data_IF_274527566310
#
_entry.id   IF_274527566310
#
_cell.length_a   1.000
_cell.length_b   1.000
_cell.length_c   1.000
_cell.angle_alpha   90.00
_cell.angle_beta   90.00
_cell.angle_gamma   90.00
#
_symmetry.space_group_name_H-M   'P 1'
#
loop_
_entity.id
_entity.type
_entity.pdbx_description
1 polymer ?
#
# COMPACT_ATOMS: atom_id res chain seq x y z
N UNK A 1 19.67 -21.40 -20.38
CA UNK A 1 20.52 -20.47 -19.04
C UNK A 1 20.24 -19.14 -19.23
N UNK A 2 19.79 -18.36 -20.35
CA UNK A 2 19.33 -17.08 -20.46
C UNK A 2 18.44 -16.48 -20.27
N UNK A 3 17.43 -17.37 -20.10
CA UNK A 3 15.97 -17.07 -18.98
C UNK A 3 16.47 -16.52 -17.58
N UNK A 4 17.56 -16.73 -16.72
CA UNK A 4 17.66 -16.95 -15.28
C UNK A 4 18.00 -15.64 -15.02
N UNK A 5 18.56 -14.63 -15.60
CA UNK A 5 19.51 -13.75 -15.37
C UNK A 5 18.50 -12.56 -15.43
N UNK A 6 17.31 -12.20 -16.15
CA UNK A 6 16.36 -10.97 -16.35
C UNK A 6 15.72 -11.81 -15.38
N UNK A 7 15.02 -13.06 -14.98
CA UNK A 7 14.41 -12.90 -13.77
C UNK A 7 14.52 -12.50 -12.68
N UNK A 8 15.86 -13.05 -12.32
CA UNK A 8 16.78 -12.27 -10.80
C UNK A 8 16.89 -11.13 -11.00
N UNK A 9 17.19 -10.29 -11.43
CA UNK A 9 17.14 -8.94 -11.69
C UNK A 9 15.78 -8.90 -11.78
N UNK A 10 14.67 -9.17 -12.33
CA UNK A 10 13.38 -8.55 -11.91
C UNK A 10 12.78 -8.41 -10.74
N UNK A 11 13.45 -9.81 -10.04
CA UNK A 11 12.90 -10.38 -8.63
C UNK A 11 14.11 -9.18 -7.67
N UNK A 12 14.97 -8.83 -8.08
CA UNK A 12 15.69 -8.10 -7.45
C UNK A 12 15.28 -6.64 -6.91
N UNK A 13 14.99 -5.93 -8.05
CA UNK A 13 14.41 -4.60 -8.40
C UNK A 13 13.06 -4.90 -7.51
N UNK A 14 12.10 -5.69 -7.95
CA UNK A 14 10.79 -5.65 -7.27
C UNK A 14 10.90 -5.69 -5.25
N UNK A 15 12.17 -6.50 -4.99
CA UNK A 15 12.25 -7.49 -3.69
C UNK A 15 12.82 -5.19 -3.06
N UNK A 16 13.42 -4.84 -3.55
CA UNK A 16 14.43 -3.56 -3.53
C UNK A 16 13.03 -2.63 -3.62
N UNK A 17 12.49 -2.28 -4.32
CA UNK A 17 11.30 -0.97 -4.58
C UNK A 17 10.30 -1.48 -3.39
N UNK A 18 9.42 -2.75 -3.05
CA UNK A 18 8.65 -3.28 -2.51
C UNK A 18 9.36 -2.63 -0.74
N UNK A 19 10.33 -3.02 -0.42
CA UNK A 19 11.45 -2.69 0.51
C UNK A 19 11.75 -0.96 0.43
N UNK A 20 12.07 -0.06 -0.12
CA UNK A 20 12.24 1.23 -0.22
C UNK A 20 10.57 1.86 0.27
N UNK A 21 9.44 1.17 -0.36
CA UNK A 21 8.05 1.66 -0.31
C UNK A 21 7.70 1.44 1.30
N UNK A 22 8.15 0.90 1.59
CA UNK A 22 8.22 0.05 3.54
C UNK A 22 8.77 1.59 4.22
N UNK A 23 10.01 2.02 3.36
CA UNK A 23 10.57 3.24 4.52
C UNK A 23 9.71 4.03 4.93
N UNK A 24 8.89 4.40 4.87
CA UNK A 24 8.01 5.62 5.23
C UNK A 24 6.95 5.42 6.47
N UNK A 25 7.34 3.80 6.65
CA UNK A 25 6.22 3.47 7.71
C UNK A 25 7.00 3.79 9.03
N UNK A 26 8.91 4.04 9.26
CA UNK A 26 9.09 4.43 10.25
C UNK A 26 9.09 5.38 10.83
N UNK A 27 7.83 6.38 10.00
CA UNK A 27 7.65 7.82 10.60
C UNK A 27 7.15 8.13 11.87
N UNK A 28 7.10 8.69 12.73
CA UNK A 28 6.47 8.81 14.22
C UNK A 28 5.21 9.85 13.89
N UNK A 29 3.85 9.44 14.89
CA UNK A 29 3.32 10.29 14.04
C UNK A 29 2.62 10.72 16.15
N UNK A 30 2.09 11.81 16.12
CA UNK A 30 1.46 12.24 17.72
C UNK A 30 0.64 11.46 18.04
N UNK A 31 -0.65 10.80 16.74
CA UNK A 31 -1.74 10.14 17.57
C UNK A 31 -1.45 8.58 16.89
N UNK A 32 -2.24 7.99 17.25
CA UNK A 32 -1.80 6.23 17.01
C UNK A 32 -3.12 6.21 15.88
N UNK A 33 -4.00 6.76 15.45
CA UNK A 33 -4.97 7.16 14.92
C UNK A 33 -4.05 6.82 13.39
N UNK A 34 -3.45 8.41 13.29
CA UNK A 34 -2.82 8.60 12.12
C UNK A 34 -1.50 7.68 12.04
N UNK A 35 -0.98 7.25 12.73
CA UNK A 35 -0.14 6.25 12.65
C UNK A 35 -1.00 4.96 11.93
N UNK A 36 -1.86 4.44 12.28
CA UNK A 36 -2.27 3.48 12.03
C UNK A 36 -3.02 3.32 10.47
N UNK A 37 -3.25 4.62 9.77
CA UNK A 37 -3.98 4.64 8.60
C UNK A 37 -2.54 5.24 7.54
N UNK A 38 -1.62 5.46 8.21
CA UNK A 38 -0.02 5.87 7.40
C UNK A 38 0.53 4.46 7.12
N UNK A 39 0.85 3.64 8.47
CA UNK A 39 1.51 2.48 8.29
C UNK A 39 0.48 1.86 7.06
N UNK A 40 -0.66 1.39 7.33
CA UNK A 40 -1.55 0.64 6.02
C UNK A 40 -1.76 1.14 5.11
N UNK A 41 -1.51 2.22 5.13
CA UNK A 41 -1.61 2.87 3.27
C UNK A 41 -0.13 2.48 2.96
N UNK A 42 0.77 2.65 3.54
CA UNK A 42 2.26 2.01 2.64
C UNK A 42 2.22 0.48 2.69
N UNK A 43 2.17 -0.19 3.45
CA UNK A 43 2.00 -1.87 3.64
C UNK A 43 0.82 -2.07 2.42
N UNK A 44 -0.36 -1.28 2.30
CA UNK A 44 -1.11 -1.87 1.02
C UNK A 44 -0.46 -1.76 -0.47
N UNK A 45 0.40 -0.21 -0.44
CA UNK A 45 1.21 -0.26 -1.62
C UNK A 45 2.66 -0.66 -1.74
N UNK A 46 3.01 -1.45 -0.75
CA UNK A 46 3.97 -2.57 -0.92
C UNK A 46 3.78 -3.68 -1.33
N UNK A 47 2.26 -4.07 -1.12
CA UNK A 47 1.56 -5.52 -1.09
C UNK A 47 1.21 -5.45 -2.44
N UNK A 48 0.97 -4.29 -3.48
CA UNK A 48 0.20 -3.91 -4.62
C UNK A 48 1.54 -4.40 -5.59
N UNK A 49 2.54 -3.54 -5.12
CA UNK A 49 3.78 -3.65 -5.88
C UNK A 49 4.66 -4.61 -5.81
N UNK A 50 4.61 -5.76 -4.81
CA UNK A 50 4.97 -7.01 -4.58
C UNK A 50 4.26 -7.84 -5.52
N UNK A 51 2.85 -8.04 -5.37
CA UNK A 51 2.15 -8.73 -6.16
C UNK A 51 2.08 -8.50 -7.91
N UNK A 52 2.00 -6.95 -8.41
CA UNK A 52 3.08 -6.91 -9.51
C UNK A 52 4.08 -6.95 -10.41
N UNK A 53 4.67 -6.86 -9.30
CA UNK A 53 5.78 -7.32 -9.76
C UNK A 53 6.44 -8.68 -9.92
N UNK A 54 5.97 -9.58 -8.75
CA UNK A 54 5.81 -10.72 -8.71
C UNK A 54 5.52 -11.63 -9.91
N UNK A 55 4.04 -11.00 -10.38
CA UNK A 55 3.74 -11.72 -11.28
C UNK A 55 4.58 -11.94 -12.70
N UNK A 56 5.35 -11.05 -12.92
CA UNK A 56 6.31 -10.54 -13.78
C UNK A 56 7.59 -11.29 -13.61
N UNK A 57 7.55 -11.73 -12.82
CA UNK A 57 9.27 -12.29 -12.45
C UNK A 57 8.62 -13.85 -12.64
N UNK A 58 7.30 -14.21 -12.30
CA UNK A 58 7.02 -15.84 -12.48
C UNK A 58 6.67 -15.89 -14.13
N UNK A 59 6.11 -15.00 -14.90
CA UNK A 59 6.01 -14.44 -16.27
C UNK A 59 7.41 -15.02 -17.11
N UNK A 60 8.40 -14.22 -16.47
CA UNK A 60 10.04 -14.40 -16.97
C UNK A 60 10.23 -15.92 -16.52
N UNK A 61 9.84 -16.60 -15.41
CA UNK A 61 9.82 -18.19 -15.25
C UNK A 61 9.44 -18.64 -15.73
N UNK A 62 8.28 -18.29 -16.60
CA UNK A 62 7.89 -19.52 -17.53
C UNK A 62 6.43 -19.81 -16.72
N UNK A 63 5.78 -19.17 -16.23
CA UNK A 63 4.64 -19.60 -15.36
C UNK A 63 3.47 -18.62 -15.79
N UNK A 64 2.33 -19.40 -16.07
CA UNK A 64 1.19 -18.71 -16.52
C UNK A 64 0.49 -18.48 -15.17
N UNK A 65 0.28 -17.03 -14.83
CA UNK A 65 -0.85 -17.24 -13.48
C UNK A 65 -1.46 -15.17 -13.67
N UNK A 66 -1.71 -15.54 -14.81
CA UNK A 66 -2.43 -14.13 -15.08
C UNK A 66 -3.49 -13.76 -14.34
N UNK A 67 -3.91 -14.70 -14.82
CA UNK A 67 -5.58 -15.02 -13.54
C UNK A 67 -5.77 -14.79 -12.35
N UNK A 68 -4.53 -15.57 -11.84
CA UNK A 68 -4.28 -15.39 -10.19
C UNK A 68 -4.01 -13.65 -10.10
N UNK A 69 -2.30 -13.64 -10.91
CA UNK A 69 -2.27 -12.34 -10.15
C UNK A 69 -3.20 -11.13 -10.16
N UNK A 70 -4.19 -11.11 -11.41
CA UNK A 70 -4.93 -10.11 -11.73
C UNK A 70 -6.19 -10.52 -10.32
N UNK A 71 -6.89 -11.43 -10.35
CA UNK A 71 -7.83 -11.65 -9.31
C UNK A 71 -6.94 -10.91 -7.75
N UNK A 72 -5.70 -11.48 -7.22
CA UNK A 72 -4.92 -10.84 -6.16
C UNK A 72 -4.89 -9.39 -6.29
N UNK A 73 -4.54 -9.16 -7.33
CA UNK A 73 -4.19 -7.56 -7.35
C UNK A 73 -5.90 -6.63 -7.16
N UNK A 74 -6.88 -7.05 -8.16
CA UNK A 74 -8.31 -6.60 -8.02
C UNK A 74 -8.74 -6.46 -6.22
N UNK A 75 -8.30 -7.94 -5.75
CA UNK A 75 -8.67 -7.87 -4.68
C UNK A 75 -7.97 -6.31 -3.49
N UNK A 76 -6.66 -6.97 -3.23
CA UNK A 76 -5.64 -5.55 -2.86
C UNK A 76 -6.31 -4.43 -3.24
N UNK A 77 -6.45 -3.92 -4.75
CA UNK A 77 -6.80 -2.85 -5.02
C UNK A 77 -8.03 -2.06 -4.53
N UNK A 78 -9.24 -3.26 -4.10
CA UNK A 78 -10.35 -3.28 -4.22
C UNK A 78 -11.13 -2.40 -2.10
N UNK A 79 -9.64 -3.67 -1.59
CA UNK A 79 -9.60 -3.28 -0.23
C UNK A 79 -8.62 -1.99 0.11
N UNK A 80 -7.63 -1.80 -0.32
CA UNK A 80 -6.98 -0.70 -0.40
C UNK A 80 -7.73 0.69 -0.64
N UNK A 81 -8.70 0.93 -1.39
CA UNK A 81 -9.98 2.23 -1.93
C UNK A 81 -10.80 2.11 -0.71
N UNK A 82 -11.07 0.92 -0.10
CA UNK A 82 -12.13 0.92 0.71
C UNK A 82 -11.32 1.64 2.06
N UNK A 83 -10.19 1.42 2.04
CA UNK A 83 -9.52 1.76 3.64
C UNK A 83 -9.26 3.42 3.39
N UNK A 84 -8.71 3.44 2.16
CA UNK A 84 -8.28 5.15 2.32
C UNK A 84 -9.57 6.10 1.80
N UNK A 85 -10.70 5.45 1.61
CA UNK A 85 -11.94 6.07 1.79
C UNK A 85 -12.60 6.25 3.47
N UNK A 86 -12.64 5.16 4.07
CA UNK A 86 -12.45 5.18 5.29
C UNK A 86 -11.74 5.72 5.85
N UNK A 87 -10.30 6.06 5.83
CA UNK A 87 -9.57 6.83 6.44
C UNK A 87 -9.78 7.88 6.36
N UNK A 88 -9.93 8.77 5.20
CA UNK A 88 -10.22 9.97 5.05
C UNK A 88 -11.68 10.55 5.51
N UNK A 89 -12.88 9.58 5.59
CA UNK A 89 -13.93 10.31 6.32
C UNK A 89 -13.92 10.03 7.47
N UNK A 90 -13.03 8.87 8.45
CA UNK A 90 -12.52 9.11 9.92
C UNK A 90 -11.60 10.62 10.14
N UNK A 91 -10.73 10.89 9.56
CA UNK A 91 -9.89 11.94 9.93
C UNK A 91 -10.48 13.07 9.15
N UNK A 92 -11.18 13.28 8.24
CA UNK A 92 -12.17 14.82 8.10
C UNK A 92 -13.14 14.77 9.09
N UNK A 93 -13.78 13.63 9.41
CA UNK A 93 -14.83 14.08 10.67
C UNK A 93 -14.32 14.25 11.82
N UNK A 94 -12.88 13.82 12.25
CA UNK A 94 -12.57 14.27 13.66
C UNK A 94 -11.76 15.62 13.51
N UNK A 95 -11.52 15.41 12.68
CA UNK A 95 -10.64 17.40 12.08
C UNK A 95 -11.75 18.02 12.25
N UNK A 96 -13.41 18.53 11.67
CA UNK A 96 -14.14 19.18 11.26
C UNK A 96 -14.98 18.69 13.13
N UNK A 97 -14.85 17.86 13.66
CA UNK A 97 -15.52 17.73 14.99
C UNK A 97 -14.84 18.73 15.87
N UNK A 98 -13.28 18.88 16.13
CA UNK A 98 -11.91 19.27 16.87
C UNK A 98 -12.40 21.04 16.33
N UNK A 99 -12.64 21.17 14.95
CA UNK A 99 -12.84 22.63 14.56
C UNK A 99 -13.63 23.07 15.19
N UNK A 100 -15.26 22.17 15.08
CA UNK A 100 -16.44 23.18 15.24
C UNK A 100 -16.38 23.50 17.04
N UNK A 101 -15.99 22.43 17.74
CA UNK A 101 -15.82 22.33 19.54
C UNK A 101 -14.74 23.67 19.71
N UNK A 102 -13.74 24.15 19.17
CA UNK A 102 -12.81 25.00 19.03
C UNK A 102 -13.37 26.57 19.18
N UNK A 103 -14.39 26.38 17.41
CA UNK A 103 -15.09 27.25 17.55
C UNK A 103 -16.06 27.89 18.79
N UNK A 104 -17.21 27.07 18.98
CA UNK A 104 -17.93 27.21 20.39
C UNK A 104 -17.37 27.63 21.69
N UNK A 105 -15.87 27.05 21.61
CA UNK A 105 -15.08 27.85 22.82
C UNK A 105 -14.97 29.11 22.90
N UNK A 106 -14.58 29.67 21.68
CA UNK A 106 -14.44 31.15 22.00
C UNK A 106 -15.50 31.99 21.38
N UNK A 107 -16.77 31.40 21.04
CA UNK A 107 -17.84 32.27 20.99
C UNK A 107 -18.52 32.13 21.94
#
# INVERSE_FOLDING_TARGET
>A
MEQYLPTLIMLAITVAFTALILFPTRFKFGTDLVRFYWIGFWVFLAMISFVAGGSQVLSLAGFQIDDIAVAALTGILTSFVLFVVFAWVRLAGAAMFEGFRRIRKTA
#
